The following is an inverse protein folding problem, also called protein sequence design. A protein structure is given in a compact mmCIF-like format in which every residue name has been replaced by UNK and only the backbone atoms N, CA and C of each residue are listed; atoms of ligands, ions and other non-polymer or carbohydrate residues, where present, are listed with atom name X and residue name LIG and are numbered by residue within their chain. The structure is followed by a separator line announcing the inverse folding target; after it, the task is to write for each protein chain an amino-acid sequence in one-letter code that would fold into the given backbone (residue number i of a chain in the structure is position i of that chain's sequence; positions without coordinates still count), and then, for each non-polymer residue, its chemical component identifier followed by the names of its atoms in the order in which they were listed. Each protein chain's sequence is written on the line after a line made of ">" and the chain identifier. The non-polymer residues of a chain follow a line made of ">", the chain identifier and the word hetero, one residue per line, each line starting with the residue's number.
data_IF_958954802535
#
_entry.id   IF_958954802535
#
_cell.length_a   1.000
_cell.length_b   1.000
_cell.length_c   1.000
_cell.angle_alpha   90.00
_cell.angle_beta   90.00
_cell.angle_gamma   90.00
#
_symmetry.space_group_name_H-M   'P 1'
#
loop_
_entity.id
_entity.type
_entity.pdbx_description
1 polymer ?
#
# COMPACT_ATOMS: atom_id res chain seq x y z
N UNK A 1 7.15 -4.42 15.19
CA UNK A 1 7.38 -3.49 13.99
C UNK A 1 7.11 -4.36 12.93
N UNK A 2 6.79 -3.79 12.10
CA UNK A 2 6.39 -4.19 10.70
C UNK A 2 7.42 -4.56 9.67
N UNK A 3 7.22 -5.79 9.39
CA UNK A 3 8.06 -6.84 8.60
C UNK A 3 7.69 -6.92 7.13
N UNK A 4 9.01 -6.66 6.89
CA UNK A 4 8.65 -6.50 5.36
C UNK A 4 9.76 -7.27 4.54
N UNK A 5 9.55 -7.75 3.48
CA UNK A 5 10.07 -8.59 1.90
C UNK A 5 9.97 -7.88 0.98
N UNK A 6 11.18 -7.51 0.11
CA UNK A 6 10.88 -6.76 -1.26
C UNK A 6 11.34 -7.59 -2.15
N UNK A 7 10.11 -7.73 -2.58
CA UNK A 7 10.34 -8.70 -4.20
C UNK A 7 10.93 -8.46 -4.88
N UNK A 8 10.54 -7.43 -5.27
CA UNK A 8 11.03 -6.23 -6.70
C UNK A 8 10.79 -4.57 -6.06
N UNK A 9 12.34 -4.09 -5.93
CA UNK A 9 12.37 -2.63 -6.08
C UNK A 9 11.76 -1.98 -6.77
N UNK A 10 11.72 -2.34 -7.96
CA UNK A 10 10.91 -1.43 -9.11
C UNK A 10 11.96 -0.65 -9.55
N UNK A 11 11.99 -0.19 -10.73
CA UNK A 11 13.00 1.18 -11.37
C UNK A 11 12.35 2.17 -11.28
N UNK A 12 12.64 3.59 -11.88
CA UNK A 12 11.86 4.36 -11.14
C UNK A 12 13.28 5.40 -9.98
N UNK A 13 12.72 5.95 -9.15
CA UNK A 13 12.82 6.39 -7.97
C UNK A 13 12.54 6.93 -6.70
N UNK A 14 13.06 6.64 -5.65
CA UNK A 14 12.61 6.41 -4.43
C UNK A 14 11.61 8.60 -4.02
N UNK A 15 10.76 8.21 -3.63
CA UNK A 15 9.85 9.58 -2.87
C UNK A 15 10.61 10.54 -2.31
N UNK A 16 11.06 11.73 -2.83
CA UNK A 16 12.59 12.29 -2.11
C UNK A 16 11.39 13.38 -1.16
N UNK A 17 12.59 13.36 -0.11
CA UNK A 17 12.32 14.73 1.20
C UNK A 17 11.71 16.20 0.33
N UNK A 18 10.24 16.53 0.46
CA UNK A 18 9.65 17.67 0.25
C UNK A 18 8.53 17.68 -0.56
N UNK A 19 8.65 16.14 -1.95
CA UNK A 19 7.83 15.75 -2.45
C UNK A 19 6.38 14.84 -1.92
N UNK A 20 5.26 15.55 -2.65
CA UNK A 20 4.26 14.20 -2.69
C UNK A 20 3.83 13.89 -4.33
N UNK A 21 3.50 12.54 -4.00
CA UNK A 21 3.75 11.64 -5.52
C UNK A 21 1.85 11.38 -5.31
N UNK A 22 1.31 11.36 -6.53
CA UNK A 22 0.77 10.29 -6.69
C UNK A 22 0.86 8.82 -6.69
N UNK A 23 0.14 7.42 -6.42
CA UNK A 23 0.68 6.53 -5.83
C UNK A 23 -0.42 5.25 -6.36
N UNK A 24 -0.31 4.65 -7.12
CA UNK A 24 -1.03 3.48 -7.20
C UNK A 24 -0.82 2.09 -7.02
N UNK A 25 -1.75 1.55 -5.93
CA UNK A 25 -1.52 0.64 -5.61
C UNK A 25 -3.06 -0.79 -5.63
N UNK A 26 -2.02 -1.48 -6.20
CA UNK A 26 -2.94 -2.69 -6.12
C UNK A 26 -2.49 -3.65 -4.93
N UNK A 27 -3.45 -4.40 -3.96
CA UNK A 27 -3.15 -4.88 -2.85
C UNK A 27 -3.36 -6.23 -2.17
N UNK A 28 -3.57 -7.28 -1.81
CA UNK A 28 -4.22 -8.15 -1.11
C UNK A 28 -3.91 -8.09 0.48
N UNK A 29 -5.08 -8.30 1.23
CA UNK A 29 -4.70 -8.21 2.78
C UNK A 29 -5.40 -9.29 3.03
N UNK A 30 -4.83 -9.79 3.94
CA UNK A 30 -5.13 -10.91 4.85
C UNK A 30 -5.02 -10.99 6.16
N UNK A 31 -6.17 -11.60 6.77
CA UNK A 31 -6.45 -11.59 7.93
C UNK A 31 -5.19 -12.89 8.24
N UNK A 32 -3.88 -12.90 9.22
CA UNK A 32 -3.35 -13.71 9.85
C UNK A 32 -3.65 -14.74 10.68
N UNK A 33 -4.67 -13.71 11.16
CA UNK A 33 -5.22 -15.06 12.58
C UNK A 33 -6.35 -16.04 11.89
N UNK A 34 -7.42 -15.85 11.08
CA UNK A 34 -7.90 -16.48 10.25
C UNK A 34 -7.72 -16.65 8.82
N UNK A 35 -6.25 -17.11 8.35
CA UNK A 35 -5.90 -17.24 7.32
C UNK A 35 -7.13 -16.74 5.99
N UNK A 36 -7.29 -15.82 6.35
CA UNK A 36 -8.75 -15.42 5.12
C UNK A 36 -8.27 -14.20 4.39
N UNK A 37 -8.78 -14.28 3.60
CA UNK A 37 -8.40 -12.90 2.23
C UNK A 37 -9.47 -11.69 2.70
N UNK A 38 -8.79 -10.71 3.39
CA UNK A 38 -10.30 -9.60 3.67
C UNK A 38 -10.73 -8.50 2.75
N UNK A 39 -9.52 -8.52 2.38
CA UNK A 39 -9.45 -7.73 0.91
C UNK A 39 -8.94 -7.63 -0.27
N UNK A 40 -9.14 -7.20 -1.57
CA UNK A 40 -8.27 -7.33 -2.61
C UNK A 40 -8.95 -6.47 -3.96
N UNK A 41 -7.95 -5.56 -4.21
CA UNK A 41 -8.02 -5.21 -5.61
C UNK A 41 -6.95 -5.95 -6.77
N UNK A 42 -6.75 -7.38 -6.56
CA UNK A 42 -5.79 -7.74 -6.88
C UNK A 42 -6.54 -9.46 -7.86
N UNK A 43 -7.84 -9.31 -7.51
CA UNK A 43 -8.58 -10.31 -7.83
C UNK A 43 -9.56 -9.48 -8.82
N UNK A 44 -9.83 -10.86 -9.61
CA UNK A 44 -11.09 -10.22 -11.18
C UNK A 44 -12.12 -9.24 -10.76
N UNK A 45 -12.89 -9.49 -9.81
CA UNK A 45 -13.91 -9.22 -9.39
C UNK A 45 -13.77 -7.41 -9.30
N UNK A 46 -12.59 -6.87 -8.49
CA UNK A 46 -12.05 -5.75 -8.10
C UNK A 46 -10.64 -4.94 -9.12
N UNK A 47 -10.74 -6.24 -10.28
CA UNK A 47 -9.23 -5.59 -10.95
C UNK A 47 -9.36 -4.15 -11.46
N UNK A 48 -10.40 -3.92 -12.08
CA UNK A 48 -10.50 -2.94 -12.70
C UNK A 48 -10.58 -1.79 -11.64
N UNK A 49 -10.32 -1.46 -10.07
CA UNK A 49 -10.42 -0.87 -9.11
C UNK A 49 -8.84 -0.72 -8.94
N UNK A 50 -7.98 0.46 -9.43
CA UNK A 50 -6.58 0.61 -8.79
C UNK A 50 -6.65 1.55 -7.81
N UNK A 51 -5.96 1.23 -6.38
CA UNK A 51 -6.02 2.57 -5.09
C UNK A 51 -4.93 3.18 -5.50
N UNK A 52 -5.80 4.61 -5.40
CA UNK A 52 -4.96 6.09 -5.64
C UNK A 52 -4.94 6.25 -4.56
N UNK A 53 -3.42 6.62 -4.26
CA UNK A 53 -3.04 7.65 -2.95
C UNK A 53 -1.95 8.94 -3.25
N UNK A 54 -2.59 10.11 -2.30
CA UNK A 54 -1.86 10.63 -2.09
C UNK A 54 -0.12 10.43 -1.09
N UNK A 55 1.19 10.15 -1.49
CA UNK A 55 2.15 10.22 -0.57
C UNK A 55 3.39 11.17 -0.39
N UNK A 56 3.29 11.61 0.74
CA UNK A 56 4.55 12.62 0.67
C UNK A 56 5.68 11.80 1.84
N UNK A 57 6.46 12.93 1.43
CA UNK A 57 7.85 12.57 2.23
C UNK A 57 8.05 14.36 2.81
N UNK A 58 8.05 13.66 3.94
CA UNK A 58 8.45 15.34 4.88
C UNK A 58 9.54 14.87 5.99
N UNK A 59 11.07 15.19 5.33
CA UNK A 59 12.03 14.73 6.52
C UNK A 59 12.32 13.27 6.61
N UNK A 60 11.63 12.37 5.45
CA UNK A 60 11.83 11.29 5.79
C UNK A 60 10.90 10.49 6.80
N UNK A 61 10.08 11.37 6.88
CA UNK A 61 8.61 10.55 7.53
C UNK A 61 7.28 10.72 6.35
N UNK A 62 6.60 9.69 6.33
CA UNK A 62 6.08 9.25 5.06
C UNK A 62 4.18 9.43 5.57
N UNK A 63 3.83 10.02 4.78
CA UNK A 63 1.78 10.41 5.33
C UNK A 63 1.24 10.01 4.13
N UNK A 64 0.37 9.36 3.82
CA UNK A 64 -0.33 9.20 2.52
C UNK A 64 -2.00 9.38 2.76
N UNK A 65 -2.78 9.46 1.96
CA UNK A 65 -4.39 9.53 2.08
C UNK A 65 -4.85 9.09 0.66
N UNK A 66 -5.42 8.21 0.69
CA UNK A 66 -6.22 7.51 -0.50
C UNK A 66 -7.26 8.68 -0.78
N UNK A 67 -7.20 8.50 -2.32
CA UNK A 67 -8.35 9.49 -3.34
C UNK A 67 -9.55 9.28 -2.90
N UNK A 68 -10.28 9.87 -2.55
CA UNK A 68 -11.67 9.90 -2.04
C UNK A 68 -12.72 9.14 -3.47
N UNK A 69 -13.44 7.95 -3.75
CA UNK A 69 -14.16 7.44 -4.58
C UNK A 69 -13.29 6.96 -5.73
N UNK A 70 -11.42 6.96 -5.57
CA UNK A 70 -10.75 6.17 -6.39
C UNK A 70 -9.58 5.19 -5.86
N UNK A 71 -10.59 4.33 -4.58
CA UNK A 71 -9.82 3.41 -3.81
C UNK A 71 -11.12 2.37 -2.88
N UNK A 72 -10.90 1.34 -3.32
CA UNK A 72 -11.26 0.07 -2.74
C UNK A 72 -11.16 0.33 -1.26
N UNK A 73 -9.73 0.51 -0.85
CA UNK A 73 -9.56 -0.03 0.50
C UNK A 73 -10.36 1.19 1.30
N UNK A 74 -10.03 2.75 0.94
CA UNK A 74 -10.98 3.89 1.66
C UNK A 74 -12.99 3.39 1.52
N UNK A 75 -13.01 2.99 0.70
CA UNK A 75 -14.46 2.78 0.28
C UNK A 75 -15.16 1.69 1.42
N UNK A 76 -14.57 0.27 1.46
CA UNK A 76 -14.09 -0.65 2.27
C UNK A 76 -14.30 -0.37 3.93
N UNK A 77 -13.19 0.75 3.96
CA UNK A 77 -12.89 0.61 5.55
C UNK A 77 -13.29 2.32 5.91
N UNK A 78 -14.01 2.88 5.08
CA UNK A 78 -14.43 4.35 5.42
C UNK A 78 -13.47 5.19 6.31
N UNK A 79 -12.38 5.41 5.26
CA UNK A 79 -11.10 6.37 5.53
C UNK A 79 -10.65 6.64 4.74
N UNK A 80 -10.06 7.73 4.39
CA UNK A 80 -8.99 8.24 3.55
C UNK A 80 -7.52 7.83 4.10
N UNK A 81 -7.70 7.68 5.32
CA UNK A 81 -6.01 7.28 6.10
C UNK A 81 -5.61 6.08 6.07
N UNK A 82 -4.17 6.57 5.22
CA UNK A 82 -3.57 5.19 5.15
C UNK A 82 -2.96 4.50 5.98
N UNK A 83 -3.01 3.56 6.15
CA UNK A 83 -2.34 2.67 7.96
C UNK A 83 -1.02 3.32 7.79
N UNK A 84 -0.36 3.39 8.74
CA UNK A 84 1.48 3.35 9.23
C UNK A 84 1.97 2.16 8.30
N UNK A 85 1.36 1.21 8.42
CA UNK A 85 1.91 0.02 7.86
C UNK A 85 2.55 -0.05 6.44
N UNK A 86 1.10 0.57 5.92
CA UNK A 86 1.41 0.53 4.67
C UNK A 86 2.60 1.37 3.87
N UNK A 87 3.13 2.61 4.78
CA UNK A 87 3.70 3.84 4.66
C UNK A 87 4.94 3.04 4.62
N UNK A 88 5.45 2.17 5.47
CA UNK A 88 6.60 1.88 5.18
C UNK A 88 7.79 1.07 4.42
N UNK A 89 6.82 0.95 2.70
CA UNK A 89 7.71 0.50 1.89
C UNK A 89 8.24 1.63 0.95
N UNK A 90 7.90 3.04 1.02
CA UNK A 90 8.23 4.51 0.38
C UNK A 90 9.69 4.71 0.46
N UNK A 91 10.17 4.01 2.28
CA UNK A 91 11.77 5.07 2.50
C UNK A 91 12.71 3.70 1.64
N UNK A 92 11.97 2.54 0.78
CA UNK A 92 13.11 1.70 0.48
C UNK A 92 12.87 1.38 -1.32
N UNK A 93 11.69 1.70 -1.97
CA UNK A 93 11.21 1.04 -2.87
C UNK A 93 11.45 2.18 -4.22
N UNK A 94 11.49 2.09 -5.35
CA UNK A 94 11.23 3.02 -6.37
C UNK A 94 9.91 3.15 -6.97
N UNK A 95 9.81 4.01 -7.31
CA UNK A 95 7.90 4.42 -7.79
C UNK A 95 8.31 4.78 -9.17
N UNK A 96 8.28 3.85 -10.22
CA UNK A 96 8.04 3.84 -11.56
C UNK A 96 6.82 4.91 -12.16
N UNK A 97 7.13 5.65 -13.18
CA UNK A 97 5.84 6.06 -13.42
C UNK A 97 5.48 5.54 -14.56
N UNK A 98 6.01 5.06 -15.98
CA UNK A 98 5.44 4.28 -16.48
C UNK A 98 5.94 3.29 -17.08
N UNK A 99 5.23 1.50 -16.29
CA UNK A 99 5.61 0.61 -16.42
C UNK A 99 5.56 -0.18 -17.74
N UNK A 100 6.34 -0.47 -18.55
CA UNK A 100 5.97 -1.37 -19.24
C UNK A 100 6.44 -3.16 -19.55
N UNK A 101 6.85 -3.21 -18.32
CA UNK A 101 6.66 -4.24 -17.75
C UNK A 101 6.09 -4.61 -16.39
N UNK A 102 6.18 -5.79 -15.84
CA UNK A 102 5.72 -6.15 -14.31
C UNK A 102 6.92 -5.97 -13.50
N UNK A 103 8.13 -6.84 -13.92
CA UNK A 103 9.18 -5.71 -13.63
C UNK A 103 9.72 -4.73 -13.12
N UNK A 104 9.08 -4.01 -13.67
CA UNK A 104 9.64 -2.76 -13.80
C UNK A 104 8.72 -1.49 -12.07
N UNK A 105 7.59 -2.82 -11.79
CA UNK A 105 6.89 -2.29 -10.60
C UNK A 105 7.37 -2.80 -9.20
N UNK A 106 7.76 -1.66 -8.24
CA UNK A 106 7.97 -2.27 -7.07
C UNK A 106 6.83 -3.38 -6.21
N UNK A 107 7.21 -4.16 -5.95
CA UNK A 107 6.20 -5.22 -5.06
C UNK A 107 6.95 -5.61 -3.86
N UNK A 108 6.35 -5.86 -2.94
CA UNK A 108 6.41 -5.94 -1.78
C UNK A 108 5.77 -6.52 -0.79
N UNK A 109 5.92 -7.18 0.39
CA UNK A 109 4.93 -8.36 0.96
C UNK A 109 5.41 -7.69 2.59
N UNK A 110 4.23 -7.79 3.28
CA UNK A 110 4.04 -6.71 4.64
C UNK A 110 3.53 -7.97 5.53
N UNK A 111 3.94 -7.76 7.10
CA UNK A 111 3.65 -7.89 7.89
C UNK A 111 3.55 -7.13 8.42
N UNK A 112 1.98 -6.23 8.88
CA UNK A 112 1.55 -5.45 9.93
C UNK A 112 0.94 -6.07 11.10
N UNK A 113 1.46 -5.96 12.30
CA UNK A 113 0.51 -5.73 13.33
C UNK A 113 -0.38 -4.92 13.61
N UNK A 114 -0.93 -6.07 14.32
CA UNK A 114 -2.39 -4.93 14.55
C UNK A 114 -2.35 -3.41 15.12
N UNK A 115 -1.57 -3.00 15.76
CA UNK A 115 -1.58 -1.27 15.79
C UNK A 115 -1.05 -0.50 14.78
N UNK A 116 -0.36 -1.14 13.68
CA UNK A 116 -0.09 -0.53 12.37
C UNK A 116 -0.71 -0.33 11.30
N UNK A 117 -1.95 -0.81 11.48
CA UNK A 117 -2.50 -1.79 10.10
C UNK A 117 -4.16 -0.77 10.32
N UNK A 118 -5.11 -1.25 10.19
CA UNK A 118 -6.80 -0.58 10.02
C UNK A 118 -7.02 -0.47 10.69
N UNK A 119 -7.98 0.43 11.77
CA UNK A 119 -8.98 1.00 13.19
C UNK A 119 -9.01 -0.93 13.36
N UNK A 120 -9.94 -1.32 12.55
CA UNK A 120 -10.69 -2.64 13.06
C UNK A 120 -10.07 -3.69 12.93
N UNK A 121 -8.45 -4.05 12.36
CA UNK A 121 -7.09 -4.71 12.81
C UNK A 121 -6.79 -4.44 14.56
N UNK A 122 -6.92 -3.41 14.69
CA UNK A 122 -6.32 -2.26 15.85
C UNK A 122 -7.16 -3.14 17.26
N UNK A 123 -8.02 -2.53 16.68
CA UNK A 123 -9.51 -2.93 17.66
C UNK A 123 -9.87 -4.41 17.95
N UNK A 124 -9.50 -5.21 17.00
CA UNK A 124 -9.45 -6.78 17.14
C UNK A 124 -8.82 -7.82 17.02
N UNK A 125 -7.37 -6.78 17.59
CA UNK A 125 -5.68 -7.38 17.97
C UNK A 125 -6.00 -8.33 16.98
N UNK A 126 -5.63 -8.72 15.38
CA UNK A 126 -5.11 -9.13 14.73
C UNK A 126 -3.70 -8.69 13.41
N UNK A 127 -2.86 -9.09 13.48
CA UNK A 127 -1.95 -9.24 12.11
C UNK A 127 -2.65 -8.94 10.76
N UNK A 128 -2.32 -8.40 10.21
CA UNK A 128 -2.61 -8.62 8.48
C UNK A 128 -1.29 -8.48 7.69
N UNK A 129 -1.15 -9.67 7.02
CA UNK A 129 -0.53 -9.62 6.02
C UNK A 129 -0.82 -9.10 4.50
N UNK A 130 0.01 -7.98 3.86
CA UNK A 130 -0.51 -7.58 2.46
C UNK A 130 0.64 -7.83 1.34
N UNK A 131 0.19 -8.39 0.78
CA UNK A 131 0.41 -8.28 -1.21
C UNK A 131 0.57 -7.35 -1.80
N UNK A 132 1.60 -6.33 -1.86
CA UNK A 132 1.23 -5.07 -2.56
C UNK A 132 2.29 -4.43 -3.93
N UNK A 133 1.37 -4.45 -4.88
CA UNK A 133 2.46 -3.51 -5.64
C UNK A 133 2.22 -1.89 -5.93
N UNK A 134 3.36 -1.57 -6.40
CA UNK A 134 3.19 0.34 -5.96
C UNK A 134 4.02 0.96 -7.22
N UNK A 135 3.56 1.68 -7.84
CA UNK A 135 3.72 2.44 -8.79
C UNK A 135 3.42 3.66 -9.18
N UNK A 136 4.18 4.75 -9.65
CA UNK A 136 4.06 6.26 -9.86
C UNK A 136 2.62 6.41 -10.54
N UNK A 137 1.69 7.45 -9.90
CA UNK A 137 0.29 7.82 -10.65
C UNK A 137 0.39 8.72 -11.66
N UNK A 138 -0.56 9.32 -11.77
CA UNK A 138 -0.36 10.78 -12.37
C UNK A 138 -0.37 11.75 -11.97
#
# INVERSE_FOLDING_TARGET
>A
GVYMQIVRKGTGSKLQSGETSPVLMRFTEVNLMTDSVLLSNDVLKYSAIVDHMNVRNISGSFYGQFVSGESLFASYYSTTSVPAGLLVPFAYVNLARYASAESDIAKVKLIVPSAKGTTIASSNVYPCLYEITLQKGR
#
